data_IF_114094804526
#
_entry.id   IF_114094804526
#
_cell.length_a   1.000
_cell.length_b   1.000
_cell.length_c   1.000
_cell.angle_alpha   90.00
_cell.angle_beta   90.00
_cell.angle_gamma   90.00
#
_symmetry.space_group_name_H-M   'P 1'
#
loop_
_entity.id
_entity.type
_entity.pdbx_description
1 polymer ?
#
# COMPACT_ATOMS: atom_id res chain seq x y z
N UNK A 1 -5.62 -30.94 -14.85
CA UNK A 1 -5.40 -29.92 -15.68
C UNK A 1 -6.06 -28.87 -15.42
N UNK A 2 -7.30 -28.83 -15.95
CA UNK A 2 -8.31 -27.53 -15.99
C UNK A 2 -8.27 -27.23 -14.75
N UNK A 3 -8.41 -27.94 -13.45
CA UNK A 3 -9.07 -27.21 -12.19
C UNK A 3 -7.93 -26.32 -11.40
N UNK A 4 -6.08 -26.71 -12.26
CA UNK A 4 -5.48 -25.59 -11.35
C UNK A 4 -5.24 -24.19 -12.41
N UNK A 5 -5.47 -24.77 -13.32
CA UNK A 5 -5.82 -23.51 -14.42
C UNK A 5 -6.97 -22.40 -14.02
N UNK A 6 -7.75 -23.07 -13.94
CA UNK A 6 -9.05 -21.96 -12.88
C UNK A 6 -8.85 -21.43 -11.94
N UNK A 7 -8.33 -22.19 -11.24
CA UNK A 7 -7.81 -21.56 -9.89
C UNK A 7 -6.80 -20.48 -10.09
N UNK A 8 -6.10 -21.32 -10.62
CA UNK A 8 -4.72 -19.48 -11.32
C UNK A 8 -5.72 -18.69 -11.40
N UNK A 9 -6.29 -19.04 -12.19
CA UNK A 9 -6.80 -17.21 -13.04
C UNK A 9 -7.85 -17.10 -12.38
N UNK A 10 -8.37 -17.38 -11.15
CA UNK A 10 -9.36 -16.32 -10.26
C UNK A 10 -8.24 -16.15 -9.64
N UNK A 11 -7.34 -16.66 -9.03
CA UNK A 11 -6.74 -16.17 -7.82
C UNK A 11 -5.43 -14.07 -8.10
N UNK A 12 -5.16 -14.63 -9.94
CA UNK A 12 -4.98 -13.64 -10.59
C UNK A 12 -5.67 -12.38 -10.71
N UNK A 13 -7.03 -12.22 -10.79
CA UNK A 13 -8.02 -11.87 -11.21
C UNK A 13 -8.12 -11.23 -9.92
N UNK A 14 -8.43 -12.10 -8.70
CA UNK A 14 -8.63 -11.56 -7.15
C UNK A 14 -7.49 -10.52 -6.84
N UNK A 15 -6.17 -11.20 -7.32
CA UNK A 15 -4.75 -10.04 -7.20
C UNK A 15 -5.03 -8.64 -7.74
N UNK A 16 -5.04 -8.54 -9.19
CA UNK A 16 -5.73 -7.40 -10.02
C UNK A 16 -6.53 -6.73 -9.62
N UNK A 17 -8.17 -7.48 -8.88
CA UNK A 17 -9.25 -6.37 -8.09
C UNK A 17 -8.53 -5.72 -7.09
N UNK A 18 -7.98 -6.65 -6.47
CA UNK A 18 -7.36 -6.36 -5.02
C UNK A 18 -6.53 -4.89 -5.14
N UNK A 19 -5.26 -4.56 -6.27
CA UNK A 19 -4.67 -3.85 -7.01
C UNK A 19 -5.66 -2.78 -7.21
N UNK A 20 -5.99 -2.60 -7.73
CA UNK A 20 -7.25 -1.82 -8.48
C UNK A 20 -7.99 -0.67 -7.05
N UNK A 21 -8.37 -1.67 -6.24
CA UNK A 21 -8.92 -0.72 -5.05
C UNK A 21 -7.91 0.34 -4.48
N UNK A 22 -6.53 0.11 -4.53
CA UNK A 22 -5.60 0.54 -3.72
C UNK A 22 -5.42 1.77 -4.12
N UNK A 23 -5.45 2.71 -5.10
CA UNK A 23 -5.03 3.98 -5.50
C UNK A 23 -6.39 5.08 -4.64
N UNK A 24 -7.53 4.53 -4.62
CA UNK A 24 -9.02 5.04 -4.32
C UNK A 24 -9.05 5.35 -2.94
N UNK A 25 -8.17 4.29 -1.86
CA UNK A 25 -7.89 4.09 -0.71
C UNK A 25 -6.59 4.96 0.03
N UNK A 26 -5.82 5.32 -1.10
CA UNK A 26 -4.12 6.09 -0.92
C UNK A 26 -4.97 7.50 -0.89
N UNK A 27 -6.09 8.13 -1.48
CA UNK A 27 -6.02 9.61 -1.35
C UNK A 27 -6.14 10.24 -0.29
N UNK A 28 -5.67 9.69 1.22
CA UNK A 28 -5.84 9.96 2.55
C UNK A 28 -4.01 10.64 2.65
N UNK A 29 -3.35 9.20 2.10
CA UNK A 29 -1.82 9.85 2.53
C UNK A 29 -1.44 11.11 1.23
N UNK A 30 -1.92 11.29 0.36
CA UNK A 30 -1.91 12.60 -0.65
C UNK A 30 -2.54 13.65 0.14
N UNK A 31 -3.34 13.84 1.49
CA UNK A 31 -3.76 15.04 1.72
C UNK A 31 -3.28 15.35 2.76
N UNK A 32 -1.69 14.96 2.70
CA UNK A 32 -0.98 14.97 4.04
C UNK A 32 -0.47 16.71 4.29
N UNK A 33 -1.33 17.38 5.49
CA UNK A 33 -0.69 18.96 5.45
C UNK A 33 0.64 18.77 5.32
N UNK A 34 0.61 20.31 4.32
CA UNK A 34 2.03 20.98 4.44
C UNK A 34 2.67 21.58 5.39
N UNK A 35 3.73 21.24 6.13
CA UNK A 35 4.23 21.53 7.40
C UNK A 35 4.94 23.42 7.08
N UNK A 36 4.99 24.13 6.03
CA UNK A 36 5.34 25.16 5.84
C UNK A 36 4.93 26.15 6.84
N UNK A 37 4.52 26.05 7.85
CA UNK A 37 4.26 27.20 8.54
C UNK A 37 3.75 26.23 10.02
N UNK A 38 3.73 26.03 10.94
CA UNK A 38 3.46 25.48 12.20
C UNK A 38 3.31 26.69 13.37
N UNK A 39 2.72 27.66 12.91
CA UNK A 39 2.79 28.97 13.69
C UNK A 39 1.29 28.71 14.50
N UNK A 40 0.85 27.81 15.36
CA UNK A 40 -0.33 28.04 16.29
C UNK A 40 -1.17 26.66 16.41
N UNK A 41 -2.00 26.74 17.36
CA UNK A 41 -2.78 25.91 18.07
C UNK A 41 -3.65 25.07 17.15
N UNK A 42 -3.86 25.88 15.96
CA UNK A 42 -4.96 25.34 14.98
C UNK A 42 -4.28 24.35 14.17
N UNK A 43 -3.11 25.04 13.59
CA UNK A 43 -2.32 24.04 12.57
C UNK A 43 -2.08 22.82 13.20
N UNK A 44 -1.51 22.88 14.85
CA UNK A 44 -1.72 21.64 15.31
C UNK A 44 -2.42 20.64 15.56
N UNK A 45 -3.72 20.94 15.84
CA UNK A 45 -4.59 20.40 15.81
C UNK A 45 -5.32 19.24 14.33
N UNK A 46 -5.02 20.30 13.54
CA UNK A 46 -5.07 19.66 11.80
C UNK A 46 -4.02 18.27 11.90
N UNK A 47 -2.72 18.67 12.00
CA UNK A 47 -2.29 17.77 12.24
C UNK A 47 -2.40 16.50 12.53
N UNK A 48 -2.66 16.58 14.19
CA UNK A 48 -3.49 15.65 14.91
C UNK A 48 -4.30 15.49 14.44
N UNK A 49 -5.24 15.87 13.85
CA UNK A 49 -6.52 14.74 13.03
C UNK A 49 -5.81 14.25 11.83
N UNK A 50 -5.51 14.79 10.73
CA UNK A 50 -5.04 13.83 10.45
C UNK A 50 -4.19 12.95 10.56
N UNK A 51 -3.26 12.89 11.75
CA UNK A 51 -2.87 11.60 11.99
C UNK A 51 -4.04 10.67 12.76
N UNK A 52 -5.09 10.90 13.44
CA UNK A 52 -5.52 9.94 13.52
C UNK A 52 -6.43 9.18 12.62
N UNK A 53 -6.97 10.21 11.54
CA UNK A 53 -7.79 9.88 10.38
C UNK A 53 -6.61 8.54 10.07
N UNK A 54 -5.63 8.97 9.41
CA UNK A 54 -4.45 7.90 8.38
C UNK A 54 -4.49 7.26 9.69
N UNK A 55 -4.17 6.77 10.84
CA UNK A 55 -4.20 5.90 11.81
C UNK A 55 -5.04 5.15 11.49
N UNK A 56 -6.19 5.43 11.70
CA UNK A 56 -8.02 4.07 12.12
C UNK A 56 -7.76 3.99 10.27
N UNK A 57 -7.34 4.85 9.21
CA UNK A 57 -7.38 4.62 7.84
C UNK A 57 -6.97 3.20 7.57
N UNK A 58 -5.18 3.33 8.27
CA UNK A 58 -4.27 2.25 8.06
C UNK A 58 -4.49 0.93 8.96
N UNK A 59 -5.24 0.66 10.35
CA UNK A 59 -5.72 -0.19 10.91
C UNK A 59 -7.16 -0.70 10.32
N UNK A 60 -8.00 -0.10 9.56
CA UNK A 60 -9.24 -0.55 9.35
C UNK A 60 -8.84 -0.97 7.76
N UNK A 61 -8.48 -0.29 7.16
CA UNK A 61 -8.70 -0.31 5.51
C UNK A 61 -7.25 -1.24 5.06
N UNK A 62 -6.21 -0.77 5.28
CA UNK A 62 -4.46 -1.74 4.62
C UNK A 62 -4.37 -3.23 5.24
N UNK A 63 -5.00 -3.01 6.18
CA UNK A 63 -4.65 -4.45 6.93
C UNK A 63 -5.40 -5.84 5.96
N UNK A 64 -6.53 -5.43 6.04
CA UNK A 64 -7.35 -6.24 4.87
C UNK A 64 -6.66 -6.32 3.77
N UNK A 65 -6.77 -5.36 2.80
CA UNK A 65 -6.11 -4.65 1.23
C UNK A 65 -4.57 -6.04 1.14
N UNK A 66 -4.05 -5.37 2.24
CA UNK A 66 -2.16 -6.16 1.79
C UNK A 66 -2.35 -7.77 2.09
N UNK A 67 -3.63 -8.34 3.29
CA UNK A 67 -3.96 -9.48 3.60
C UNK A 67 -4.32 -10.70 2.38
N UNK A 68 -5.17 -9.80 1.98
CA UNK A 68 -5.57 -10.47 0.59
C UNK A 68 -4.38 -9.89 -0.79
N UNK A 69 -3.76 -8.84 -0.98
CA UNK A 69 -2.76 -9.52 -2.04
C UNK A 69 -1.53 -10.40 -1.45
N UNK A 70 -1.34 -10.23 -0.13
CA UNK A 70 -0.44 -11.74 -0.03
C UNK A 70 -0.88 -13.08 -0.30
N UNK A 71 -2.06 -13.16 0.39
CA UNK A 71 -2.73 -14.20 0.42
C UNK A 71 -2.53 -14.59 -1.31
N UNK A 72 -3.21 -14.14 -2.01
CA UNK A 72 -3.03 -14.36 -3.62
C UNK A 72 -2.07 -14.35 -4.76
N UNK A 73 -0.89 -13.38 -3.73
CA UNK A 73 0.51 -13.64 -4.42
C UNK A 73 1.26 -15.40 -4.24
N UNK A 74 0.94 -15.34 -2.60
CA UNK A 74 1.37 -16.58 -2.38
C UNK A 74 0.73 -17.78 -2.93
N UNK A 75 -0.60 -17.94 -2.98
CA UNK A 75 -1.60 -19.12 -4.02
C UNK A 75 -0.82 -19.10 -5.47
N UNK A 76 -0.52 -17.77 -6.25
CA UNK A 76 -0.28 -17.82 -7.71
C UNK A 76 1.06 -18.38 -7.73
N UNK A 77 2.21 -18.01 -6.61
CA UNK A 77 3.42 -18.69 -6.83
C UNK A 77 3.49 -19.91 -6.60
N UNK A 78 2.36 -20.63 -5.84
CA UNK A 78 2.11 -21.83 -5.67
C UNK A 78 1.54 -22.57 -6.66
N UNK A 79 0.54 -22.48 -7.40
CA UNK A 79 0.19 -22.54 -8.63
C UNK A 79 0.60 -22.81 -10.00
N UNK A 80 1.89 -21.63 -10.36
CA UNK A 80 2.59 -22.01 -11.44
C UNK A 80 3.56 -21.49 -11.24
N UNK A 81 4.72 -22.15 -12.06
CA UNK A 81 5.84 -22.19 -12.63
C UNK A 81 6.48 -21.38 -14.11
N UNK A 82 5.35 -20.66 -14.52
CA UNK A 82 5.88 -19.91 -15.72
C UNK A 82 6.14 -18.37 -15.11
N UNK A 83 7.79 -18.30 -15.18
CA UNK A 83 8.38 -17.23 -14.94
C UNK A 83 7.80 -16.08 -15.68
N UNK A 84 7.13 -16.06 -16.51
CA UNK A 84 6.11 -14.82 -16.66
C UNK A 84 4.89 -14.00 -15.65
N UNK A 85 4.78 -15.05 -15.44
CA UNK A 85 3.61 -14.63 -13.94
C UNK A 85 4.06 -15.07 -12.74
N UNK A 86 4.72 -15.53 -12.29
CA UNK A 86 5.37 -15.67 -11.23
C UNK A 86 6.70 -14.91 -10.43
N UNK A 87 6.99 -14.03 -11.47
CA UNK A 87 8.27 -13.26 -11.11
C UNK A 87 7.57 -12.16 -11.22
N UNK A 88 6.60 -10.86 -11.89
CA UNK A 88 6.07 -10.13 -11.64
C UNK A 88 5.33 -10.34 -10.17
N UNK A 89 4.68 -11.62 -10.13
CA UNK A 89 3.85 -11.31 -8.51
C UNK A 89 4.59 -11.74 -7.64
N UNK A 90 6.02 -12.31 -7.55
CA UNK A 90 6.80 -12.16 -6.13
C UNK A 90 7.34 -10.82 -6.23
N UNK A 91 7.40 -10.20 -7.14
CA UNK A 91 8.03 -8.63 -7.35
C UNK A 91 7.01 -7.99 -6.69
N UNK A 92 5.34 -8.13 -6.98
CA UNK A 92 4.31 -7.18 -6.61
C UNK A 92 4.32 -7.52 -4.98
N UNK A 93 4.05 -8.95 -4.39
CA UNK A 93 4.31 -9.08 -3.02
C UNK A 93 5.21 -8.60 -2.30
N UNK A 94 6.64 -8.61 -2.90
CA UNK A 94 7.54 -7.95 -1.73
C UNK A 94 7.14 -6.27 -2.08
N UNK A 95 6.73 -5.49 -2.71
CA UNK A 95 6.83 -4.44 -2.90
C UNK A 95 5.80 -4.15 -1.95
N UNK A 96 4.82 -4.65 -2.08
CA UNK A 96 3.48 -4.77 -1.14
C UNK A 96 3.53 -4.83 0.05
N UNK A 97 4.12 -5.74 0.97
CA UNK A 97 4.79 -6.26 2.03
C UNK A 97 5.41 -5.00 2.45
N UNK A 98 6.35 -3.99 1.47
CA UNK A 98 7.43 -3.00 2.08
C UNK A 98 6.51 -1.64 2.35
N UNK A 99 5.86 -1.78 1.60
CA UNK A 99 4.40 -0.76 1.72
C UNK A 99 3.53 -0.57 3.16
N UNK A 100 3.23 -1.77 3.29
CA UNK A 100 2.33 -2.27 4.51
C UNK A 100 3.08 -2.52 5.91
N UNK A 101 4.29 -2.88 5.54
CA UNK A 101 5.37 -2.30 6.55
C UNK A 101 5.45 -0.75 7.55
N UNK A 102 5.89 0.30 6.43
CA UNK A 102 5.82 1.39 6.16
C UNK A 102 5.34 1.72 7.01
N UNK A 103 3.87 1.80 6.26
CA UNK A 103 2.27 2.20 6.75
C UNK A 103 1.76 1.93 8.22
N UNK A 104 2.26 0.51 8.92
CA UNK A 104 2.44 0.39 10.08
C UNK A 104 3.28 0.91 10.79
N UNK A 105 4.37 1.19 10.59
CA UNK A 105 5.81 1.82 11.36
C UNK A 105 4.83 3.16 11.42
N UNK A 106 4.74 4.33 10.74
CA UNK A 106 3.91 5.08 10.24
C UNK A 106 2.65 5.46 11.53
N UNK A 107 1.80 4.07 11.50
CA UNK A 107 0.18 4.28 12.28
C UNK A 107 1.15 3.80 13.96
N UNK A 108 2.12 3.21 13.84
CA UNK A 108 2.39 2.48 15.49
C UNK A 108 3.40 4.03 15.73
N UNK A 109 3.87 4.77 15.18
CA UNK A 109 4.65 6.18 15.52
C UNK A 109 3.53 7.28 16.26
N UNK A 110 2.45 7.14 15.43
CA UNK A 110 1.48 8.07 15.96
C UNK A 110 1.06 7.98 17.17
N UNK A 111 0.92 6.41 18.08
CA UNK A 111 0.63 6.11 19.72
C UNK A 111 1.71 6.60 20.26
N UNK A 112 2.80 6.89 19.93
CA UNK A 112 3.61 7.59 21.09
C UNK A 112 4.19 8.75 20.98
N UNK A 113 3.43 9.50 20.11
CA UNK A 113 3.59 11.27 19.85
C UNK A 113 2.89 11.22 21.46
N UNK A 114 3.73 12.13 22.24
CA UNK A 114 3.07 12.76 23.16
C UNK A 114 3.22 14.35 23.48
N UNK A 115 3.75 15.21 22.75
CA UNK A 115 3.64 16.42 22.93
C UNK A 115 4.03 16.77 20.87
N UNK A 116 4.07 18.25 21.13
CA UNK A 116 4.05 18.68 19.85
C UNK A 116 4.94 18.76 18.88
N UNK A 117 5.95 18.76 19.64
CA UNK A 117 7.56 18.40 19.03
C UNK A 117 7.63 17.22 18.34
N UNK A 118 7.27 16.09 19.24
CA UNK A 118 7.19 14.70 18.51
C UNK A 118 6.18 14.61 17.48
N UNK A 119 5.22 15.39 17.44
CA UNK A 119 4.24 15.28 16.43
C UNK A 119 4.91 16.11 15.25
N UNK A 120 5.55 17.31 14.93
CA UNK A 120 6.19 17.90 13.92
C UNK A 120 7.30 16.86 13.49
N UNK A 121 8.29 16.09 14.37
CA UNK A 121 9.13 15.11 13.77
C UNK A 121 9.00 14.10 13.29
N UNK A 122 7.60 13.29 13.97
CA UNK A 122 6.15 12.41 13.09
C UNK A 122 6.13 12.47 11.93
N UNK A 123 5.75 14.32 11.53
CA UNK A 123 5.04 14.44 10.30
C UNK A 123 6.03 14.89 9.04
N UNK A 124 7.02 15.47 9.60
CA UNK A 124 8.30 15.80 8.50
C UNK A 124 8.57 14.34 7.93
N UNK A 125 9.08 13.59 8.76
CA UNK A 125 9.06 12.50 8.08
C UNK A 125 8.22 11.39 7.60
N UNK A 126 7.18 11.36 7.76
CA UNK A 126 5.79 10.95 7.37
C UNK A 126 5.26 11.39 6.04
N UNK A 127 4.77 12.96 6.25
CA UNK A 127 4.54 13.65 5.33
C UNK A 127 5.10 14.24 3.88
N UNK A 128 6.12 14.03 3.91
CA UNK A 128 7.15 14.24 3.06
C UNK A 128 8.53 13.17 2.69
N UNK A 129 9.11 13.21 3.63
CA UNK A 129 10.35 11.69 3.29
C UNK A 129 9.50 10.09 2.78
N UNK A 130 8.54 9.86 3.47
CA UNK A 130 7.78 8.44 3.01
C UNK A 130 6.51 8.81 2.13
N UNK A 131 5.80 9.87 2.31
CA UNK A 131 5.28 9.87 0.94
C UNK A 131 5.83 10.12 0.20
N UNK A 132 7.45 10.45 -0.50
CA UNK A 132 8.08 10.29 -1.69
C UNK A 132 8.24 8.53 -1.73
N UNK A 133 9.01 7.74 -0.55
CA UNK A 133 8.96 6.52 -0.88
C UNK A 133 8.02 5.41 -0.96
N UNK A 134 6.65 5.93 -0.42
CA UNK A 134 5.32 5.43 -0.97
C UNK A 134 5.26 5.36 -2.78
N UNK A 135 5.14 6.83 -3.02
CA UNK A 135 5.43 7.10 -4.13
C UNK A 135 5.78 6.32 -5.40
N UNK A 136 7.06 6.38 -5.14
CA UNK A 136 7.85 5.50 -5.71
C UNK A 136 7.93 4.26 -6.31
N UNK A 137 7.53 3.08 -4.90
CA UNK A 137 6.84 1.76 -4.92
C UNK A 137 5.55 1.95 -5.24
N UNK A 138 4.89 2.77 -5.84
CA UNK A 138 3.37 2.52 -6.09
C UNK A 138 3.80 2.83 -7.54
N UNK A 139 4.81 3.88 -8.54
CA UNK A 139 4.97 3.32 -9.13
C UNK A 139 5.48 2.12 -9.90
N UNK A 140 6.45 1.44 -9.07
CA UNK A 140 6.53 0.33 -9.44
C UNK A 140 5.48 -0.83 -8.97
N UNK A 141 4.70 -1.00 -8.07
CA UNK A 141 3.68 -1.67 -7.82
C UNK A 141 2.31 -1.33 -9.05
N UNK A 142 2.35 -0.31 -9.84
CA UNK A 142 1.43 -0.09 -11.05
C UNK A 142 2.08 -0.51 -12.27
N UNK A 143 3.40 -0.60 -12.47
CA UNK A 143 4.08 -1.34 -13.33
C UNK A 143 4.04 -2.63 -13.46
N UNK A 144 4.00 -3.46 -12.15
CA UNK A 144 4.25 -4.54 -12.26
C UNK A 144 2.70 -5.21 -12.64
N UNK A 145 1.77 -4.78 -11.76
CA UNK A 145 -0.33 -4.65 -12.18
C UNK A 145 -0.30 -4.79 -13.51
N UNK A 146 0.68 -4.06 -14.26
CA UNK A 146 0.20 -3.49 -16.37
C UNK A 146 0.70 -4.66 -16.87
N UNK A 147 1.81 -5.37 -16.15
CA UNK A 147 2.61 -6.20 -16.41
C UNK A 147 1.92 -7.70 -16.78
N UNK A 148 1.11 -8.02 -15.68
CA UNK A 148 0.21 -9.20 -15.50
C UNK A 148 -1.15 -8.70 -16.20
N UNK A 149 -1.25 -7.86 -16.50
CA UNK A 149 -3.04 -7.32 -17.35
C UNK A 149 -2.08 -7.95 -18.67
N UNK A 150 -1.51 -7.31 -19.03
CA UNK A 150 -1.00 -7.75 -20.42
C UNK A 150 -0.78 -8.87 -20.67
N UNK A 151 0.08 -9.60 -20.25
CA UNK A 151 -0.22 -11.10 -19.91
C UNK A 151 -1.37 -12.14 -20.39
N UNK A 152 -1.68 -11.53 -19.06
CA UNK A 152 -3.09 -12.20 -19.49
C UNK A 152 -4.80 -11.59 -20.17
N UNK A 153 -4.81 -10.45 -20.46
CA UNK A 153 -5.20 -10.00 -21.76
C UNK A 153 -4.57 -10.64 -23.05
N UNK A 154 -3.42 -11.15 -23.03
CA UNK A 154 -2.81 -11.52 -24.85
C UNK A 154 -3.19 -12.98 -25.08
N UNK A 155 -3.29 -14.09 -23.87
CA UNK A 155 -3.74 -15.08 -23.56
C UNK A 155 -4.95 -15.57 -23.37
N UNK A 156 -5.66 -14.46 -23.58
CA UNK A 156 -7.26 -15.07 -23.71
C UNK A 156 -7.75 -15.02 -25.12
#
# INVERSE_FOLDING_TARGET
MTNDNNNLKSHVFGLLGTLHELPSKLSLLQRSPRLENVAGSDEFQRIERWAIELKTFIDQTFSELYRRIAMHTDAIVQLTDDRRVAVPVKKLGKLTMAEYADLRECAGQIENVSDVGDFLTWALKWGDGAAKAIQVRRAQILAATAELETYFSSAA
#
